data_IF_850514382640
#
_entry.id   IF_850514382640
#
_cell.length_a   1.000
_cell.length_b   1.000
_cell.length_c   1.000
_cell.angle_alpha   90.00
_cell.angle_beta   90.00
_cell.angle_gamma   90.00
#
_symmetry.space_group_name_H-M   'P 1'
#
loop_
_entity.id
_entity.type
_entity.pdbx_description
1 polymer ?
#
# COMPACT_ATOMS: atom_id res chain seq x y z
N UNK A 1 12.34 -9.86 -16.15
CA UNK A 1 10.76 -10.09 -16.61
C UNK A 1 10.44 -11.55 -15.42
N UNK A 2 9.69 -11.54 -14.21
CA UNK A 2 9.84 -12.81 -13.40
C UNK A 2 8.76 -13.47 -14.02
N UNK A 3 8.52 -14.64 -14.42
CA UNK A 3 8.07 -15.54 -15.03
C UNK A 3 6.99 -15.75 -14.52
N UNK A 4 5.45 -16.07 -14.77
CA UNK A 4 4.28 -16.32 -13.71
C UNK A 4 3.28 -17.29 -14.47
N UNK A 5 3.34 -18.48 -13.79
CA UNK A 5 2.31 -19.35 -14.54
C UNK A 5 1.12 -19.18 -13.41
N UNK A 6 0.07 -19.77 -14.20
CA UNK A 6 -1.25 -19.87 -13.65
C UNK A 6 -1.23 -21.50 -13.69
N UNK A 7 -1.88 -22.28 -12.50
CA UNK A 7 -2.43 -23.38 -11.77
C UNK A 7 -3.38 -23.97 -12.47
N UNK A 8 -3.79 -24.59 -13.04
CA UNK A 8 -5.00 -25.32 -13.65
C UNK A 8 -6.41 -25.00 -12.48
N UNK A 9 -5.71 -25.39 -11.25
CA UNK A 9 -6.73 -24.74 -10.12
C UNK A 9 -7.40 -23.22 -10.26
N UNK A 10 -6.60 -22.42 -10.61
CA UNK A 10 -6.92 -21.08 -10.89
C UNK A 10 -7.55 -21.19 -12.48
N UNK A 11 -7.22 -21.47 -13.59
CA UNK A 11 -7.87 -21.74 -14.74
C UNK A 11 -8.97 -22.27 -14.37
N UNK A 12 -9.04 -23.17 -13.57
CA UNK A 12 -10.40 -23.63 -13.41
C UNK A 12 -11.64 -22.85 -12.85
N UNK A 13 -11.15 -21.83 -11.63
CA UNK A 13 -11.87 -20.60 -11.01
C UNK A 13 -12.10 -19.74 -12.12
N UNK A 14 -11.22 -19.25 -12.68
CA UNK A 14 -11.40 -18.10 -13.96
C UNK A 14 -12.19 -18.68 -14.84
N UNK A 15 -12.62 -19.87 -14.85
CA UNK A 15 -14.05 -20.50 -15.86
C UNK A 15 -14.80 -20.14 -15.35
N UNK A 16 -14.86 -20.82 -14.03
CA UNK A 16 -16.38 -21.16 -13.32
C UNK A 16 -16.84 -19.49 -12.77
N UNK A 17 -16.17 -18.76 -12.48
CA UNK A 17 -16.41 -17.18 -12.44
C UNK A 17 -17.14 -16.57 -13.72
N UNK A 18 -16.46 -16.83 -14.61
CA UNK A 18 -16.50 -16.36 -15.98
C UNK A 18 -18.50 -16.59 -16.50
N UNK A 19 -18.20 -18.64 -16.58
CA UNK A 19 -19.38 -18.66 -16.87
C UNK A 19 -20.82 -18.61 -15.58
N UNK A 20 -20.39 -17.98 -14.63
CA UNK A 20 -21.43 -17.30 -13.92
C UNK A 20 -21.66 -15.76 -14.15
N UNK A 21 -20.74 -15.47 -15.48
CA UNK A 21 -21.12 -14.11 -15.33
C UNK A 21 -20.26 -12.76 -14.41
N UNK A 22 -19.40 -13.20 -13.12
CA UNK A 22 -19.05 -12.68 -11.93
C UNK A 22 -18.04 -12.47 -12.41
N UNK A 23 -17.68 -12.42 -13.70
CA UNK A 23 -15.86 -12.24 -13.42
C UNK A 23 -15.59 -10.14 -13.59
N UNK A 24 -14.89 -10.44 -12.45
CA UNK A 24 -13.82 -9.05 -12.21
C UNK A 24 -12.91 -8.44 -13.07
N UNK A 25 -13.11 -7.12 -13.44
CA UNK A 25 -11.51 -7.24 -14.07
C UNK A 25 -10.03 -7.50 -14.01
N UNK A 26 -10.31 -7.66 -12.51
CA UNK A 26 -8.72 -7.78 -11.63
C UNK A 26 -8.85 -9.37 -12.03
N UNK A 27 -9.25 -9.92 -11.76
CA UNK A 27 -9.50 -11.86 -12.61
C UNK A 27 -9.63 -12.51 -14.08
N UNK A 28 -8.70 -10.88 -14.90
CA UNK A 28 -7.91 -11.47 -16.09
C UNK A 28 -6.74 -11.70 -15.95
N UNK A 29 -6.16 -13.02 -16.38
CA UNK A 29 -5.13 -13.56 -16.93
C UNK A 29 -4.08 -12.90 -16.96
N UNK A 30 -4.05 -11.81 -17.93
CA UNK A 30 -2.78 -11.09 -17.92
C UNK A 30 -2.40 -9.67 -16.70
N UNK A 31 -3.92 -9.63 -16.06
CA UNK A 31 -4.18 -8.69 -14.82
C UNK A 31 -3.23 -9.55 -13.40
N UNK A 32 -3.58 -10.63 -13.37
CA UNK A 32 -3.04 -11.57 -12.27
C UNK A 32 -1.90 -11.80 -12.35
N UNK A 33 -1.39 -12.28 -14.17
CA UNK A 33 0.42 -12.45 -14.34
C UNK A 33 0.96 -10.96 -13.93
N UNK A 34 0.57 -10.25 -14.53
CA UNK A 34 1.47 -8.50 -13.66
C UNK A 34 1.19 -8.12 -12.44
N UNK A 35 -0.11 -8.48 -12.06
CA UNK A 35 -0.10 -8.02 -10.69
C UNK A 35 0.94 -8.82 -9.53
N UNK A 36 1.33 -10.31 -10.28
CA UNK A 36 2.01 -10.83 -9.30
C UNK A 36 3.35 -10.88 -9.61
N UNK A 37 4.00 -10.29 -10.75
CA UNK A 37 5.13 -9.95 -11.34
C UNK A 37 5.61 -8.66 -10.64
N UNK A 38 4.60 -8.11 -10.65
CA UNK A 38 4.51 -6.67 -9.66
C UNK A 38 5.48 -7.09 -8.59
N UNK A 39 4.16 -7.65 -7.52
CA UNK A 39 4.97 -7.94 -6.51
C UNK A 39 6.07 -8.56 -5.73
N UNK A 40 6.67 -9.31 -6.89
CA UNK A 40 7.90 -10.16 -6.93
C UNK A 40 8.89 -9.16 -6.85
N UNK A 41 8.51 -8.54 -7.50
CA UNK A 41 9.39 -7.55 -8.17
C UNK A 41 10.02 -6.32 -7.15
N UNK A 42 8.21 -5.98 -6.28
CA UNK A 42 8.67 -5.06 -5.37
C UNK A 42 9.29 -5.35 -4.45
N UNK A 43 9.73 -7.01 -3.95
CA UNK A 43 9.79 -7.93 -2.82
C UNK A 43 11.20 -7.89 -2.80
N UNK A 44 12.35 -8.04 -4.08
CA UNK A 44 13.20 -8.34 -4.77
C UNK A 44 13.57 -6.87 -4.63
N UNK A 45 13.50 -5.88 -5.33
CA UNK A 45 13.72 -4.75 -5.69
C UNK A 45 14.00 -3.64 -4.22
N UNK A 46 13.17 -4.23 -3.18
CA UNK A 46 12.96 -3.46 -2.22
C UNK A 46 12.17 -2.31 -2.11
N UNK A 47 11.30 -2.15 -3.32
CA UNK A 47 10.52 -1.11 -3.69
C UNK A 47 9.09 -1.09 -3.43
N UNK A 48 8.44 -1.67 -1.84
CA UNK A 48 7.38 -2.07 -1.36
C UNK A 48 6.71 -0.24 -1.04
N UNK A 49 7.41 0.41 -0.65
CA UNK A 49 6.72 1.71 -0.09
C UNK A 49 5.79 1.97 -0.74
N UNK A 50 5.53 2.37 -1.86
CA UNK A 50 4.22 2.97 -3.35
C UNK A 50 3.14 1.46 -3.96
N UNK A 51 3.49 0.31 -3.03
CA UNK A 51 2.54 -0.35 -3.50
C UNK A 51 1.95 -1.24 -2.64
N UNK A 52 1.80 -1.00 -0.92
CA UNK A 52 1.36 -2.04 0.07
C UNK A 52 1.09 -0.95 0.94
N UNK A 53 0.40 -1.52 1.85
CA UNK A 53 0.10 -0.83 3.02
C UNK A 53 0.97 -0.24 4.13
N UNK A 54 0.78 1.23 4.95
CA UNK A 54 2.02 1.43 5.54
C UNK A 54 1.94 0.44 6.78
N UNK A 55 0.68 0.21 7.10
CA UNK A 55 0.61 -1.79 7.93
C UNK A 55 1.34 -2.93 7.82
N UNK A 56 1.23 -3.23 6.37
CA UNK A 56 1.94 -4.25 5.64
C UNK A 56 3.42 -4.47 5.87
N UNK A 57 3.32 -3.26 5.55
CA UNK A 57 5.09 -2.66 5.20
C UNK A 57 5.98 -3.13 5.95
N UNK A 58 5.98 -3.01 6.94
CA UNK A 58 7.36 -3.79 8.05
C UNK A 58 7.12 -5.06 7.94
N UNK A 59 6.41 -6.10 8.00
CA UNK A 59 6.08 -7.24 7.73
C UNK A 59 6.90 -7.91 6.63
N UNK A 60 6.51 -7.23 5.69
CA UNK A 60 6.77 -7.52 4.15
C UNK A 60 8.42 -7.14 3.84
N UNK A 61 8.86 -6.33 4.19
CA UNK A 61 10.21 -6.31 4.49
C UNK A 61 10.78 -6.62 4.83
N UNK A 62 10.61 -7.10 6.42
CA UNK A 62 11.65 -7.87 7.13
C UNK A 62 11.07 -9.73 6.11
N UNK A 63 10.29 -10.37 5.77
CA UNK A 63 10.21 -11.52 5.15
C UNK A 63 10.95 -11.10 4.04
N UNK A 64 10.88 -10.06 3.05
CA UNK A 64 11.27 -10.21 1.89
C UNK A 64 12.70 -9.94 2.07
N UNK A 65 13.87 -9.42 3.31
CA UNK A 65 15.01 -10.25 3.73
C UNK A 65 15.91 -10.97 4.04
N UNK A 66 14.76 -11.98 4.11
CA UNK A 66 15.14 -13.91 4.16
C UNK A 66 14.60 -14.20 2.50
N UNK A 67 14.36 -13.56 2.00
CA UNK A 67 13.79 -14.18 0.53
C UNK A 67 15.66 -14.46 0.57
N UNK A 68 15.15 -15.77 -0.76
CA UNK A 68 16.75 -15.95 -1.62
C UNK A 68 16.37 -16.06 -2.92
N UNK A 69 16.77 -16.45 -3.90
CA UNK A 69 16.75 -16.14 -5.17
C UNK A 69 15.10 -16.46 -5.32
N UNK A 70 14.55 -15.69 -6.24
CA UNK A 70 13.38 -15.98 -7.13
C UNK A 70 13.61 -16.04 -8.58
N UNK A 71 13.05 -16.88 -9.01
CA UNK A 71 13.46 -16.99 -10.71
C UNK A 71 12.02 -17.15 -11.26
N UNK A 72 11.23 -17.42 -10.05
CA UNK A 72 9.61 -17.04 -11.06
C UNK A 72 8.43 -17.41 -9.94
N UNK A 73 7.39 -17.31 -10.76
CA UNK A 73 6.36 -17.31 -9.74
C UNK A 73 4.77 -18.34 -9.77
N UNK A 74 3.54 -18.46 -9.65
CA UNK A 74 2.47 -19.36 -9.76
C UNK A 74 1.56 -19.23 -8.64
N UNK A 75 0.68 -18.51 -9.58
CA UNK A 75 -0.96 -18.36 -9.24
C UNK A 75 -1.35 -20.16 -8.90
N UNK A 76 -1.36 -20.01 -7.13
CA UNK A 76 -1.79 -21.08 -6.72
C UNK A 76 -3.40 -21.25 -6.42
N UNK A 77 -3.95 -20.06 -5.94
CA UNK A 77 -5.55 -19.76 -5.69
C UNK A 77 -5.80 -18.56 -6.25
N UNK A 78 -7.25 -18.42 -6.48
CA UNK A 78 -7.82 -16.93 -6.79
C UNK A 78 -9.29 -17.48 -6.62
N UNK A 79 -9.48 -16.34 -5.95
CA UNK A 79 -10.90 -15.46 -6.08
C UNK A 79 -11.35 -14.14 -6.44
N UNK A 80 -12.43 -13.62 -5.50
CA UNK A 80 -13.05 -12.35 -5.55
C UNK A 80 -12.17 -11.21 -5.42
N UNK A 81 -11.26 -11.61 -3.77
CA UNK A 81 -10.68 -10.79 -3.05
C UNK A 81 -9.28 -11.29 -2.55
N UNK A 82 -8.75 -12.39 -3.26
CA UNK A 82 -7.56 -12.64 -2.64
C UNK A 82 -6.99 -13.65 -3.70
N UNK A 83 -5.52 -13.39 -4.21
CA UNK A 83 -5.01 -13.99 -4.97
C UNK A 83 -3.61 -14.46 -4.13
N UNK A 84 -3.57 -15.75 -4.31
CA UNK A 84 -2.36 -16.47 -3.98
C UNK A 84 -1.29 -17.15 -4.97
N UNK A 85 0.15 -16.74 -4.64
CA UNK A 85 1.21 -17.22 -5.72
C UNK A 85 2.09 -17.58 -4.19
N UNK A 86 2.74 -18.52 -5.27
CA UNK A 86 4.06 -19.59 -4.42
C UNK A 86 4.96 -19.10 -5.47
N UNK A 87 6.39 -18.66 -4.57
CA UNK A 87 7.32 -17.76 -5.43
C UNK A 87 8.59 -19.64 -5.61
N UNK A 88 8.80 -19.66 -6.64
CA UNK A 88 9.87 -20.51 -7.03
C UNK A 88 11.48 -19.43 -6.77
N UNK A 89 12.10 -20.71 -6.70
CA UNK A 89 12.19 -22.34 -6.01
C UNK A 89 11.91 -22.60 -4.53
N UNK A 90 12.14 -21.38 -3.26
CA UNK A 90 11.32 -21.75 -2.40
C UNK A 90 10.15 -21.65 -1.38
N UNK A 91 9.46 -22.09 -2.46
CA UNK A 91 8.03 -22.08 -1.75
C UNK A 91 7.39 -21.27 -1.14
N UNK A 92 7.62 -20.09 -0.76
CA UNK A 92 7.19 -19.17 0.01
C UNK A 92 5.89 -18.46 -0.85
N UNK A 93 4.94 -18.72 -0.02
CA UNK A 93 3.56 -17.89 -0.56
C UNK A 93 3.38 -16.10 -0.22
N UNK A 94 2.83 -15.51 -1.25
CA UNK A 94 2.49 -14.32 -0.90
C UNK A 94 0.90 -14.23 -0.80
N UNK A 95 0.11 -13.43 -0.64
CA UNK A 95 -1.55 -12.73 -0.44
C UNK A 95 -1.00 -11.39 -1.37
N UNK A 96 -2.45 -11.81 -2.09
CA UNK A 96 -2.87 -10.03 -2.78
C UNK A 96 -4.08 -10.11 -2.25
N UNK A 97 -4.64 -8.33 -2.49
CA UNK A 97 -5.87 -8.79 -1.93
C UNK A 97 -6.80 -7.96 -2.97
N UNK A 98 -7.63 -7.95 -3.74
CA UNK A 98 -8.46 -7.42 -4.50
C UNK A 98 -9.05 -5.72 -4.23
N UNK A 99 -8.24 -5.18 -5.05
CA UNK A 99 -8.58 -3.64 -5.17
C UNK A 99 -8.60 -2.93 -6.45
N UNK A 100 -10.05 -2.54 -6.58
CA UNK A 100 -10.25 -1.73 -7.91
C UNK A 100 -10.23 -2.84 -9.10
N UNK A 101 -9.72 -2.52 -10.01
CA UNK A 101 -9.17 -3.25 -11.44
C UNK A 101 -8.33 -4.64 -11.09
N UNK A 102 -7.66 -4.00 -9.40
CA UNK A 102 -5.94 -4.67 -9.30
C UNK A 102 -6.26 -5.38 -8.60
N UNK A 103 -4.81 -5.55 -8.24
CA UNK A 103 -4.16 -6.67 -6.87
C UNK A 103 -3.31 -5.84 -6.12
N UNK A 104 -3.33 -6.07 -5.03
CA UNK A 104 -2.14 -5.25 -3.90
C UNK A 104 -1.68 -6.50 -2.86
N UNK A 105 -0.43 -6.29 -2.62
CA UNK A 105 0.08 -7.17 -1.77
C UNK A 105 -0.06 -7.09 0.30
N UNK A 106 -0.16 -7.98 0.40
CA UNK A 106 -0.76 -7.88 1.32
C UNK A 106 0.26 -8.19 2.44
N UNK A 107 0.44 -9.61 2.43
CA UNK A 107 1.36 -10.27 2.91
C UNK A 107 2.10 -11.70 2.47
N UNK A 108 3.15 -12.43 3.45
CA UNK A 108 3.04 -13.80 3.23
C UNK A 108 2.25 -14.78 4.03
N UNK A 109 2.32 -16.14 3.75
CA UNK A 109 1.57 -17.06 3.99
C UNK A 109 2.42 -18.39 4.64
N UNK A 110 2.54 -18.38 5.21
CA UNK A 110 2.82 -20.11 6.25
C UNK A 110 1.99 -20.94 5.67
N UNK A 111 1.16 -21.13 5.73
CA UNK A 111 -0.21 -21.72 5.52
C UNK A 111 -1.17 -21.71 5.15
N UNK A 112 -2.36 -22.62 4.66
CA UNK A 112 -3.96 -22.47 4.25
C UNK A 112 -5.02 -21.14 4.63
N UNK A 113 -4.64 -20.47 5.50
CA UNK A 113 -5.11 -19.60 6.03
C UNK A 113 -5.13 -18.27 5.09
N UNK A 114 -5.99 -17.77 4.16
CA UNK A 114 -5.53 -16.64 3.07
C UNK A 114 -6.85 -15.43 3.54
N UNK A 115 -7.38 -15.40 4.60
CA UNK A 115 -8.20 -14.41 5.27
C UNK A 115 -7.12 -13.06 5.06
N UNK A 116 -7.95 -12.02 4.49
CA UNK A 116 -7.60 -10.58 4.31
C UNK A 116 -8.34 -9.58 5.41
N UNK A 117 -7.82 -8.85 6.32
CA UNK A 117 -8.87 -8.04 7.19
C UNK A 117 -9.60 -7.30 5.82
N UNK A 118 -10.92 -7.17 6.55
CA UNK A 118 -11.81 -5.85 5.87
C UNK A 118 -11.11 -4.57 5.78
N UNK A 119 -10.67 -3.68 4.48
CA UNK A 119 -10.40 -2.18 4.65
C UNK A 119 -12.23 -1.72 4.62
N UNK A 120 -11.86 -0.56 5.28
CA UNK A 120 -13.12 -0.03 5.37
C UNK A 120 -13.02 1.67 4.31
N UNK A 121 -13.06 2.31 4.12
CA UNK A 121 -13.10 3.76 3.37
C UNK A 121 -14.30 4.45 3.73
N UNK A 122 -13.82 6.03 4.49
CA UNK A 122 -14.51 6.62 4.41
C UNK A 122 -13.85 8.41 3.77
N UNK A 123 -15.03 9.31 3.36
CA UNK A 123 -14.18 10.63 3.19
C UNK A 123 -14.47 11.29 4.35
N UNK A 124 -13.53 12.53 4.63
CA UNK A 124 -13.56 13.20 5.43
C UNK A 124 -13.12 14.86 5.12
N UNK A 125 -13.61 15.81 5.63
CA UNK A 125 -13.48 17.06 5.28
C UNK A 125 -12.09 17.32 6.28
N UNK A 126 -11.12 18.08 5.71
CA UNK A 126 -9.95 18.32 6.76
C UNK A 126 -10.51 20.09 6.81
N UNK A 127 -10.25 20.04 7.98
CA UNK A 127 -10.04 22.01 8.91
C UNK A 127 -9.02 22.31 8.24
N UNK A 128 -8.29 22.83 6.66
CA UNK A 128 -7.05 23.51 7.04
C UNK A 128 -6.40 22.21 6.40
N UNK A 129 -4.78 22.89 6.29
CA UNK A 129 -3.87 21.92 5.47
C UNK A 129 -2.88 21.81 6.45
N UNK A 130 -2.04 21.17 6.36
CA UNK A 130 -0.75 20.99 7.35
C UNK A 130 -0.56 19.75 8.46
N UNK A 131 0.04 18.90 8.98
CA UNK A 131 0.67 17.98 9.72
C UNK A 131 -0.68 17.95 10.66
N UNK A 132 -0.69 19.39 11.99
CA UNK A 132 -2.01 19.77 12.24
C UNK A 132 -3.37 19.18 11.88
N UNK A 133 -3.87 20.38 11.14
CA UNK A 133 -5.07 19.56 10.22
C UNK A 133 -5.67 17.91 10.00
N UNK A 134 -4.08 17.13 9.75
CA UNK A 134 -4.05 15.93 10.07
C UNK A 134 -4.31 15.09 11.05
N UNK A 135 -3.90 15.74 12.44
CA UNK A 135 -3.87 14.83 13.61
C UNK A 135 -5.51 15.05 14.07
N UNK A 136 -5.73 16.35 13.39
CA UNK A 136 -7.17 16.49 14.05
C UNK A 136 -8.49 16.23 13.71
N UNK A 137 -8.32 15.86 11.91
CA UNK A 137 -8.68 14.64 11.72
C UNK A 137 -8.92 13.27 11.25
N UNK A 138 -7.90 12.68 12.50
CA UNK A 138 -6.96 11.09 12.83
C UNK A 138 -8.07 11.58 14.00
N UNK A 139 -8.54 12.44 15.08
CA UNK A 139 -8.62 12.34 16.47
C UNK A 139 -7.06 12.63 17.46
N UNK A 140 -6.37 12.34 16.81
CA UNK A 140 -4.58 12.34 17.37
C UNK A 140 -4.29 13.56 18.04
N UNK A 141 -3.95 13.46 19.81
CA UNK A 141 -3.55 14.69 20.09
C UNK A 141 -2.28 14.67 20.32
N UNK A 142 -1.47 15.62 19.46
CA UNK A 142 -0.09 15.81 19.27
C UNK A 142 0.71 15.57 21.07
N UNK A 143 1.70 15.04 21.61
CA UNK A 143 2.10 15.78 22.56
C UNK A 143 3.40 16.38 22.61
N UNK A 144 3.38 17.34 23.35
CA UNK A 144 4.02 18.89 23.39
C UNK A 144 5.64 18.47 22.74
N UNK A 145 6.38 17.25 23.27
CA UNK A 145 7.51 17.11 23.31
C UNK A 145 7.93 16.39 21.34
N UNK A 146 6.76 16.35 20.49
CA UNK A 146 6.70 16.11 19.61
C UNK A 146 6.57 17.74 18.74
N UNK A 147 8.17 17.14 17.93
CA UNK A 147 8.01 18.82 17.33
C UNK A 147 8.03 18.67 15.69
N UNK A 148 8.08 19.75 14.93
CA UNK A 148 7.71 19.38 13.50
C UNK A 148 9.00 19.22 12.58
N UNK A 149 9.06 18.68 11.90
CA UNK A 149 10.26 17.85 10.91
C UNK A 149 10.36 18.50 9.50
N UNK A 150 10.93 19.18 9.04
CA UNK A 150 10.84 20.09 8.09
C UNK A 150 12.25 19.28 7.19
N UNK A 151 11.59 18.65 6.12
CA UNK A 151 13.03 18.70 5.27
C UNK A 151 12.38 18.94 3.22
N UNK A 152 13.18 19.07 2.91
CA UNK A 152 12.72 19.21 1.53
C UNK A 152 13.60 18.77 0.59
N UNK A 153 13.87 18.51 -0.79
CA UNK A 153 14.56 17.44 -2.12
C UNK A 153 14.34 18.28 -3.23
N UNK A 154 15.21 18.47 -4.16
CA UNK A 154 14.99 19.08 -5.42
C UNK A 154 14.95 17.99 -6.42
N UNK A 155 13.68 18.09 -7.16
CA UNK A 155 13.36 16.69 -8.06
C UNK A 155 13.62 17.07 -9.11
N UNK A 156 14.56 17.96 -10.03
CA UNK A 156 14.99 18.19 -11.12
C UNK A 156 13.72 19.17 -11.80
N UNK A 157 14.91 20.13 -12.96
CA UNK A 157 13.27 21.09 -13.78
C UNK A 157 13.18 22.24 -12.65
N UNK A 158 13.67 22.46 -11.79
CA UNK A 158 13.00 23.53 -11.20
C UNK A 158 12.03 22.94 -9.91
N UNK A 159 11.96 21.99 -10.05
CA UNK A 159 10.87 21.51 -8.56
C UNK A 159 11.67 20.86 -8.05
N UNK A 160 10.97 21.25 -6.56
CA UNK A 160 11.35 21.20 -5.29
C UNK A 160 10.12 20.54 -4.73
N UNK A 161 10.05 19.53 -3.68
CA UNK A 161 9.38 18.96 -2.85
C UNK A 161 9.86 19.37 -1.44
N UNK A 162 8.83 19.86 -0.64
CA UNK A 162 8.82 20.07 0.75
C UNK A 162 7.71 19.16 1.42
N UNK A 163 8.68 18.82 3.08
CA UNK A 163 7.84 18.15 3.82
C UNK A 163 7.87 18.16 4.83
N UNK A 164 6.68 18.61 5.86
CA UNK A 164 6.86 19.06 6.84
C UNK A 164 5.83 17.80 7.43
N UNK A 165 6.28 17.64 8.64
CA UNK A 165 5.10 16.18 9.65
C UNK A 165 5.78 16.51 10.86
N UNK A 166 5.02 15.49 11.67
CA UNK A 166 5.43 14.89 13.12
C UNK A 166 5.80 13.83 12.93
N UNK A 167 5.92 12.75 13.76
CA UNK A 167 6.36 11.60 13.70
C UNK A 167 6.59 10.88 15.39
N UNK A 168 6.29 10.23 15.71
CA UNK A 168 6.39 9.42 17.00
C UNK A 168 6.10 8.22 17.20
N UNK A 169 6.08 7.39 18.17
CA UNK A 169 5.41 6.43 19.29
C UNK A 169 4.90 6.65 20.14
N UNK A 170 3.84 6.48 20.11
CA UNK A 170 2.63 6.92 21.68
C UNK A 170 2.84 5.57 22.84
N UNK A 171 2.56 6.13 24.07
CA UNK A 171 2.07 5.24 24.96
C UNK A 171 1.77 3.89 24.87
N UNK A 172 0.96 3.62 24.21
CA UNK A 172 0.43 2.05 23.65
C UNK A 172 1.12 1.46 22.36
N UNK A 173 2.37 1.83 21.92
CA UNK A 173 3.03 1.56 21.08
C UNK A 173 2.93 1.57 19.64
N UNK A 174 1.70 2.91 19.31
CA UNK A 174 1.15 3.06 17.84
C UNK A 174 2.69 3.99 17.18
N UNK A 175 2.64 3.84 16.21
CA UNK A 175 3.72 4.86 14.84
C UNK A 175 2.56 5.58 14.42
N UNK A 176 2.92 6.91 14.80
CA UNK A 176 2.12 7.77 14.51
C UNK A 176 3.06 9.00 13.50
N UNK A 177 2.68 9.56 12.43
CA UNK A 177 2.91 10.30 11.26
C UNK A 177 1.66 11.19 10.86
N UNK A 178 1.79 12.74 10.57
CA UNK A 178 0.86 13.22 10.06
C UNK A 178 1.96 13.95 9.28
N UNK A 179 1.74 14.13 7.96
CA UNK A 179 2.98 15.25 6.99
C UNK A 179 1.69 15.97 6.12
N UNK A 180 2.60 17.03 5.35
CA UNK A 180 1.94 17.85 4.42
C UNK A 180 3.22 17.87 3.31
N UNK A 181 2.97 17.49 2.14
CA UNK A 181 4.16 17.27 1.28
C UNK A 181 3.88 18.45 0.07
N UNK A 182 4.49 19.61 -0.38
CA UNK A 182 4.20 20.44 -1.18
C UNK A 182 4.87 20.01 -2.41
N UNK A 183 4.46 19.97 -3.73
CA UNK A 183 5.31 20.36 -4.55
C UNK A 183 5.35 22.01 -5.37
N UNK A 184 6.33 22.52 -5.50
CA UNK A 184 6.75 23.77 -6.21
C UNK A 184 7.82 23.70 -7.23
N UNK A 185 7.59 24.35 -8.60
CA UNK A 185 8.26 25.16 -9.65
C UNK A 185 8.56 26.93 -9.40
N UNK A 186 9.35 27.08 -9.02
CA UNK A 186 10.48 28.63 -8.29
C UNK A 186 9.86 29.59 -9.57
N UNK A 187 9.32 29.06 -10.73
CA UNK A 187 9.10 30.06 -12.16
C UNK A 187 7.74 30.98 -12.17
N UNK A 188 6.79 31.28 -10.80
CA UNK A 188 6.13 32.14 -10.95
C UNK A 188 4.65 31.85 -11.96
N UNK A 189 4.98 30.65 -12.57
CA UNK A 189 3.57 30.44 -13.40
C UNK A 189 2.94 29.12 -13.48
N UNK A 190 3.67 28.14 -12.84
CA UNK A 190 3.44 26.43 -12.30
C UNK A 190 2.55 26.72 -11.25
N UNK A 191 1.68 26.15 -11.03
CA UNK A 191 0.48 25.77 -10.10
C UNK A 191 1.51 25.04 -8.66
N UNK A 192 1.69 25.31 -7.85
CA UNK A 192 2.13 24.33 -6.60
C UNK A 192 1.18 23.52 -5.76
N UNK A 193 1.22 22.32 -5.87
CA UNK A 193 0.89 21.33 -5.58
C UNK A 193 0.38 20.55 -3.55
N UNK A 194 -0.23 20.45 -3.13
CA UNK A 194 -0.27 19.96 -1.72
C UNK A 194 -0.68 18.92 -1.58
N UNK A 195 -0.56 17.84 -0.68
CA UNK A 195 -1.35 16.73 -0.20
C UNK A 195 -1.16 16.82 1.05
N UNK A 196 -1.76 16.09 1.55
CA UNK A 196 -1.57 15.56 3.13
C UNK A 196 -1.79 14.19 3.53
N UNK A 197 -0.90 13.66 3.92
CA UNK A 197 -0.40 12.51 4.60
C UNK A 197 -0.62 11.77 6.40
N UNK A 198 -1.61 10.97 6.48
CA UNK A 198 -1.51 10.48 7.96
C UNK A 198 -1.33 8.83 7.97
N UNK A 199 -0.71 8.34 9.28
CA UNK A 199 -0.27 7.18 8.95
C UNK A 199 -0.39 6.21 10.56
N UNK A 200 -1.16 6.18 11.13
CA UNK A 200 -1.67 5.51 12.03
C UNK A 200 -1.12 3.70 12.29
N UNK A 201 -0.06 3.27 12.42
CA UNK A 201 0.72 1.54 12.77
C UNK A 201 0.19 0.79 14.00
N UNK A 202 -0.50 0.06 14.23
CA UNK A 202 -0.70 -0.01 15.58
C UNK A 202 -0.84 -2.40 15.36
N UNK A 203 0.67 -2.53 14.98
CA UNK A 203 0.68 -4.27 15.15
C UNK A 203 0.67 -4.19 13.80
N UNK A 204 -0.21 -4.82 13.13
CA UNK A 204 -1.40 -5.91 12.25
C UNK A 204 -2.24 -4.57 11.66
N UNK A 205 -2.63 -3.38 12.57
CA UNK A 205 -3.67 -2.60 11.92
C UNK A 205 -3.14 -1.38 11.20
N UNK A 206 -3.96 -0.68 10.85
CA UNK A 206 -3.73 0.55 10.47
C UNK A 206 -4.80 1.49 10.17
N UNK A 207 -4.13 3.20 10.10
CA UNK A 207 -4.80 4.10 9.60
C UNK A 207 -4.51 4.66 8.56
N UNK A 208 -4.75 4.88 7.41
CA UNK A 208 -3.71 5.85 6.16
C UNK A 208 -5.38 6.55 5.46
N UNK A 209 -4.72 8.15 6.04
CA UNK A 209 -5.54 9.33 5.94
C UNK A 209 -4.25 9.87 4.58
N UNK A 210 -5.39 10.14 3.06
CA UNK A 210 -4.82 10.62 1.81
C UNK A 210 -5.62 12.19 1.40
N UNK A 211 -5.33 13.14 1.53
CA UNK A 211 -6.00 14.53 1.05
C UNK A 211 -5.20 14.77 0.01
N UNK A 212 -6.13 15.67 -1.15
CA UNK A 212 -5.81 16.46 -1.56
C UNK A 212 -6.95 17.75 -2.05
N UNK A 213 -6.59 18.52 -2.25
CA UNK A 213 -7.79 19.57 -2.26
C UNK A 213 -8.50 19.61 -0.78
N UNK A 214 -9.95 20.03 -1.01
CA UNK A 214 -10.44 20.17 0.63
C UNK A 214 -10.92 19.01 0.70
N UNK A 215 -10.76 17.89 0.41
CA UNK A 215 -10.78 16.51 1.00
C UNK A 215 -9.65 15.58 1.41
N UNK A 216 -9.89 14.29 1.79
CA UNK A 216 -9.27 13.53 2.67
C UNK A 216 -10.17 12.48 2.63
N UNK A 217 -9.57 10.94 2.37
CA UNK A 217 -9.75 9.71 2.04
C UNK A 217 -9.11 9.38 3.50
N UNK A 218 -9.94 8.20 4.60
CA UNK A 218 -9.34 7.92 5.77
C UNK A 218 -9.66 6.15 5.35
N UNK A 219 -8.45 5.45 5.42
CA UNK A 219 -8.75 3.63 4.93
C UNK A 219 -8.16 3.33 6.66
N UNK A 220 -9.41 2.13 6.97
CA UNK A 220 -9.39 1.39 8.17
C UNK A 220 -8.79 -0.15 8.38
N UNK A 221 -7.79 -0.59 8.35
CA UNK A 221 -7.42 -2.20 8.23
C UNK A 221 -6.69 -2.86 9.18
#
# INVERSE_FOLDING_TARGET
MIPVELTADVVASLRRNRDRGERQPRCHDGVIRSAIAGAVRRLVDNTLNGGVRPWDLPELQRRATGLGVVSGARAVSVDDHVLVAELQPGGARILLRGVDDGWRLVRFVDGDDVRVRPETTRRVALDGWGPDAVLAALGIVKPDWVELQHANQYLGQGETEYRDGYQWVDGHGRSIIAEQIKNEIFDGATPSSSYVRGVIIDGDRGVLLTGRGDSALIIEG
#
